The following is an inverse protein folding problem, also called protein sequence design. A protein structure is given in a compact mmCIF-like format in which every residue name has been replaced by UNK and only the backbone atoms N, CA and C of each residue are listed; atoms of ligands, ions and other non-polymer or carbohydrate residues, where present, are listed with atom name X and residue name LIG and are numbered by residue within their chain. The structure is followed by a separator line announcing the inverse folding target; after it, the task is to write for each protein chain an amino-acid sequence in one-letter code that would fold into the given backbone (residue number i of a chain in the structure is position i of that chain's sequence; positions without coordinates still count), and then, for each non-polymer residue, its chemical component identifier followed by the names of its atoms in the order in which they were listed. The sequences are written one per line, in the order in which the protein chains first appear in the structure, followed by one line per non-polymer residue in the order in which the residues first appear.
data_IF_896396754006
#
_entry.id   IF_896396754006
#
_cell.length_a   1.000
_cell.length_b   1.000
_cell.length_c   1.000
_cell.angle_alpha   90.00
_cell.angle_beta   90.00
_cell.angle_gamma   90.00
#
_symmetry.space_group_name_H-M   'P 1'
#
loop_
_entity.id
_entity.type
_entity.pdbx_description
1 polymer ?
#
# COMPACT_ATOMS: atom_id res chain seq x y z
N UNK A 1 -0.99 23.26 -94.52
CA UNK A 1 -0.99 21.43 -94.52
C UNK A 1 -1.36 21.52 -93.11
N UNK A 2 -1.93 21.31 -92.42
CA UNK A 2 -2.77 20.79 -91.42
C UNK A 2 -2.22 20.98 -89.88
N UNK A 3 -2.19 22.10 -88.92
CA UNK A 3 -1.63 21.51 -87.64
C UNK A 3 -3.31 21.79 -86.63
N UNK A 4 -2.72 20.42 -86.29
CA UNK A 4 -4.47 20.49 -85.09
C UNK A 4 -3.38 20.41 -83.57
N UNK A 5 -4.42 21.87 -82.88
CA UNK A 5 -3.50 21.54 -81.82
C UNK A 5 -4.70 21.13 -80.28
N UNK A 6 -4.15 20.15 -79.73
CA UNK A 6 -5.77 19.79 -78.73
C UNK A 6 -5.50 20.08 -77.30
N UNK A 7 -6.49 20.43 -76.90
CA UNK A 7 -6.30 21.27 -75.90
C UNK A 7 -6.49 19.93 -74.42
N UNK A 8 -5.29 19.99 -73.61
CA UNK A 8 -5.34 19.01 -72.25
C UNK A 8 -6.15 19.62 -71.42
N UNK A 9 -7.23 19.41 -70.98
CA UNK A 9 -8.24 19.68 -69.89
C UNK A 9 -7.27 18.66 -68.60
N UNK A 10 -7.20 19.79 -67.02
CA UNK A 10 -6.38 19.11 -66.31
C UNK A 10 -7.85 19.42 -65.49
N UNK A 11 -7.76 18.32 -65.07
CA UNK A 11 -9.11 18.21 -63.69
C UNK A 11 -8.26 17.61 -62.18
N UNK A 12 -8.95 18.91 -61.55
CA UNK A 12 -8.11 19.03 -60.49
C UNK A 12 -8.94 18.39 -59.89
N UNK A 13 -8.70 16.95 -58.71
CA UNK A 13 -9.22 16.41 -57.51
C UNK A 13 -9.28 17.02 -56.69
N UNK A 14 -10.15 17.58 -55.97
CA UNK A 14 -10.24 18.19 -54.39
C UNK A 14 -10.58 17.27 -53.57
N UNK A 15 -9.46 16.38 -53.31
CA UNK A 15 -9.42 15.61 -51.66
C UNK A 15 -9.76 16.54 -50.74
N UNK A 16 -11.14 16.19 -50.34
CA UNK A 16 -11.70 16.66 -48.94
C UNK A 16 -11.81 15.73 -47.81
N UNK A 17 -10.66 15.82 -47.12
CA UNK A 17 -10.79 14.81 -45.91
C UNK A 17 -11.47 15.24 -44.67
N UNK A 18 -12.19 14.26 -44.62
CA UNK A 18 -13.13 14.08 -43.66
C UNK A 18 -12.12 13.28 -42.44
N UNK A 19 -12.04 14.64 -41.59
CA UNK A 19 -11.34 14.37 -39.88
C UNK A 19 -12.75 13.81 -39.26
N UNK A 20 -12.55 12.69 -39.09
CA UNK A 20 -13.76 11.74 -37.90
C UNK A 20 -13.03 12.06 -36.92
N UNK A 21 -13.53 12.69 -36.41
CA UNK A 21 -13.28 13.55 -34.99
C UNK A 21 -14.17 11.64 -33.96
N UNK A 22 -13.45 11.14 -33.49
CA UNK A 22 -13.05 9.98 -32.84
C UNK A 22 -14.18 10.76 -31.00
N UNK A 23 -15.23 10.65 -31.79
CA UNK A 23 -15.88 10.70 -29.72
C UNK A 23 -15.60 9.14 -28.67
N UNK A 24 -14.24 9.83 -28.06
CA UNK A 24 -14.35 8.77 -26.92
C UNK A 24 -15.82 8.76 -26.44
N UNK A 25 -15.95 7.15 -26.36
CA UNK A 25 -17.24 6.89 -25.83
C UNK A 25 -16.86 7.52 -23.94
N UNK A 26 -18.28 8.04 -23.89
CA UNK A 26 -17.71 7.72 -21.58
C UNK A 26 -17.18 6.76 -21.24
N UNK A 27 -16.25 7.19 -20.86
CA UNK A 27 -15.90 5.71 -20.10
C UNK A 27 -16.75 4.65 -18.89
N UNK A 28 -16.96 3.79 -18.57
CA UNK A 28 -18.07 3.37 -17.72
C UNK A 28 -17.67 3.93 -16.20
N UNK A 29 -18.86 4.17 -15.65
CA UNK A 29 -18.50 4.66 -14.30
C UNK A 29 -17.66 3.53 -13.59
N UNK A 30 -16.31 4.35 -13.23
CA UNK A 30 -15.20 3.03 -12.53
C UNK A 30 -16.27 2.49 -11.44
N UNK A 31 -16.06 1.17 -11.19
CA UNK A 31 -16.06 0.55 -9.69
C UNK A 31 -16.31 1.72 -8.49
N UNK A 32 -17.29 1.95 -7.69
CA UNK A 32 -17.06 2.99 -6.88
C UNK A 32 -16.42 2.52 -5.66
N UNK A 33 -16.08 1.05 -5.29
CA UNK A 33 -15.20 0.48 -4.73
C UNK A 33 -14.28 0.71 -4.11
N UNK A 34 -13.32 1.22 -5.27
CA UNK A 34 -11.73 1.70 -5.57
C UNK A 34 -11.58 2.53 -6.21
N UNK A 35 -10.10 3.14 -6.20
CA UNK A 35 -9.52 3.89 -6.91
C UNK A 35 -8.23 3.35 -7.97
N UNK A 36 -8.15 3.41 -9.40
CA UNK A 36 -7.64 2.89 -10.56
C UNK A 36 -6.65 4.11 -10.49
N UNK A 37 -4.93 4.22 -10.86
CA UNK A 37 -4.62 5.05 -11.37
C UNK A 37 -3.23 4.36 -12.17
N UNK A 38 -3.49 4.55 -13.37
CA UNK A 38 -2.94 3.94 -14.74
C UNK A 38 -2.03 4.86 -15.39
N UNK A 39 -0.90 3.74 -14.58
CA UNK A 39 0.82 4.09 -15.56
C UNK A 39 0.96 3.77 -16.29
N UNK A 40 2.04 4.45 -17.38
CA UNK A 40 2.33 4.11 -18.92
C UNK A 40 3.42 3.70 -19.31
N UNK A 41 4.51 4.65 -18.10
CA UNK A 41 5.65 4.34 -18.81
C UNK A 41 6.64 4.31 -17.40
N UNK A 42 7.56 3.26 -17.63
CA UNK A 42 8.46 3.01 -16.66
C UNK A 42 8.62 1.64 -16.44
N UNK A 43 9.77 1.48 -15.23
CA UNK A 43 9.62 -0.21 -15.00
C UNK A 43 8.58 -1.42 -14.62
N UNK A 44 7.37 -0.52 -14.24
CA UNK A 44 6.26 -0.91 -13.59
C UNK A 44 5.23 -1.53 -15.00
N UNK A 45 5.68 -0.94 -16.45
CA UNK A 45 4.41 -1.15 -17.34
C UNK A 45 4.49 -2.19 -17.52
N UNK A 46 2.74 -2.68 -17.80
CA UNK A 46 2.10 -3.91 -18.14
C UNK A 46 2.34 -4.70 -16.89
N UNK A 47 2.41 -4.30 -15.44
CA UNK A 47 1.76 -4.71 -14.20
C UNK A 47 1.16 -4.32 -13.35
N UNK A 48 0.39 -5.16 -12.47
CA UNK A 48 -0.67 -4.45 -11.88
C UNK A 48 -0.39 -4.94 -10.21
N UNK A 49 -0.54 -4.02 -9.67
CA UNK A 49 -0.23 -3.91 -8.42
C UNK A 49 -1.73 -3.55 -7.64
N UNK A 50 -2.17 -4.65 -6.18
CA UNK A 50 -3.00 -4.23 -5.47
C UNK A 50 -2.89 -3.56 -4.38
N UNK A 51 -3.58 -2.88 -3.75
CA UNK A 51 -3.64 -2.20 -2.39
C UNK A 51 -4.81 -2.39 -1.84
N UNK A 52 -4.56 -2.76 -0.07
CA UNK A 52 -6.03 -2.61 0.08
C UNK A 52 -5.59 -1.92 1.59
N UNK A 53 -6.79 -1.24 1.82
CA UNK A 53 -6.49 -0.34 2.81
C UNK A 53 -7.34 -0.59 3.82
N UNK A 54 -7.27 -0.80 5.34
CA UNK A 54 -8.44 -1.35 6.11
C UNK A 54 -7.79 -1.32 7.65
N UNK A 55 -6.93 -0.10 7.90
CA UNK A 55 -6.82 0.10 9.48
C UNK A 55 -7.17 1.02 9.57
N UNK A 56 -8.10 0.95 10.88
CA UNK A 56 -8.85 1.94 11.37
C UNK A 56 -8.12 3.43 12.55
N UNK A 57 -6.81 3.01 12.68
CA UNK A 57 -5.72 3.89 13.18
C UNK A 57 -4.43 4.41 12.48
N UNK A 58 -4.07 3.89 11.71
CA UNK A 58 -2.97 4.69 10.85
C UNK A 58 -2.88 5.39 9.82
N UNK A 59 -4.10 5.48 9.64
CA UNK A 59 -4.83 5.93 8.23
C UNK A 59 -4.02 5.69 6.89
N UNK A 60 -4.36 4.03 6.59
CA UNK A 60 -4.17 3.07 5.51
C UNK A 60 -4.42 3.83 4.27
N UNK A 61 -6.06 4.57 4.36
CA UNK A 61 -7.06 5.01 3.44
C UNK A 61 -6.04 6.18 2.89
N UNK A 62 -5.39 7.05 3.66
CA UNK A 62 -4.00 8.30 3.15
C UNK A 62 -3.08 7.91 2.86
N UNK A 63 -2.52 6.72 3.30
CA UNK A 63 -1.08 6.02 3.00
C UNK A 63 -1.06 5.31 1.53
N UNK A 64 -1.47 4.34 1.30
CA UNK A 64 -1.70 3.71 0.00
C UNK A 64 -2.10 4.31 -1.16
N UNK A 65 -3.35 4.75 -0.95
CA UNK A 65 -3.64 5.91 -2.46
C UNK A 65 -2.58 6.89 -2.93
N UNK A 66 -1.50 7.93 -1.92
CA UNK A 66 -0.54 8.63 -2.15
C UNK A 66 0.96 7.29 -2.93
N UNK A 67 0.62 5.97 -2.19
CA UNK A 67 1.90 5.16 -2.53
C UNK A 67 1.71 5.17 -3.61
N UNK A 68 0.57 4.63 -4.24
CA UNK A 68 -0.72 4.03 -5.09
C UNK A 68 0.12 5.25 -6.73
N UNK A 69 -0.42 6.48 -6.56
CA UNK A 69 0.23 7.42 -7.34
C UNK A 69 1.61 7.23 -7.78
N UNK A 70 2.42 7.18 -6.50
CA UNK A 70 4.35 7.56 -7.08
C UNK A 70 4.69 5.97 -7.51
N UNK A 71 3.77 4.63 -7.12
CA UNK A 71 3.88 4.22 -8.24
C UNK A 71 3.55 3.58 -9.66
N UNK A 72 2.04 4.47 -9.85
CA UNK A 72 1.75 4.57 -11.53
C UNK A 72 2.39 5.53 -12.00
N UNK A 73 2.81 7.05 -11.41
CA UNK A 73 2.82 8.30 -12.08
C UNK A 73 4.89 8.34 -12.56
N UNK A 74 5.09 7.29 -11.45
CA UNK A 74 6.37 7.46 -11.48
C UNK A 74 7.05 6.49 -12.33
N UNK A 75 6.38 5.37 -11.76
CA UNK A 75 7.01 3.84 -12.37
C UNK A 75 6.18 3.34 -13.48
N UNK A 76 5.34 3.52 -13.79
CA UNK A 76 4.08 2.90 -14.83
C UNK A 76 3.53 1.99 -14.21
N UNK A 77 3.32 1.22 -13.34
CA UNK A 77 2.08 0.44 -12.71
C UNK A 77 1.08 0.78 -13.42
N UNK A 78 0.18 -0.20 -13.19
CA UNK A 78 -0.97 0.32 -12.76
C UNK A 78 -0.97 -0.13 -11.84
N UNK A 79 -2.25 0.54 -10.77
CA UNK A 79 -2.16 0.15 -9.69
C UNK A 79 -3.58 0.46 -9.43
N UNK A 80 -4.88 -0.15 -8.44
CA UNK A 80 -5.63 -0.76 -7.91
C UNK A 80 -5.70 -0.44 -6.68
N UNK A 81 -6.52 0.60 -5.88
CA UNK A 81 -6.34 0.67 -4.48
C UNK A 81 -7.76 0.85 -3.95
N UNK A 82 -8.03 -0.69 -2.82
CA UNK A 82 -9.20 -0.57 -2.31
C UNK A 82 -8.86 -0.76 -0.61
N UNK A 83 -10.47 0.40 -0.41
CA UNK A 83 -10.50 0.89 0.54
C UNK A 83 -12.09 0.33 1.33
N UNK A 84 -11.74 0.04 2.28
CA UNK A 84 -12.90 -0.44 3.60
C UNK A 84 -14.06 0.59 3.19
N UNK A 85 -15.20 0.21 3.05
CA UNK A 85 -16.47 1.16 2.78
C UNK A 85 -17.59 0.61 3.61
N UNK A 86 -18.31 1.96 4.40
CA UNK A 86 -19.66 1.94 4.74
C UNK A 86 -20.30 1.53 3.45
N UNK A 87 -21.99 1.17 4.45
CA UNK A 87 -23.12 1.01 3.38
C UNK A 87 -23.60 1.53 2.21
N UNK A 88 -23.56 3.18 2.59
CA UNK A 88 -23.36 4.16 1.88
C UNK A 88 -21.92 4.77 0.94
N UNK A 89 -21.25 3.66 0.87
CA UNK A 89 -19.89 3.97 -0.29
C UNK A 89 -18.82 5.11 0.24
N UNK A 90 -19.29 5.30 1.73
CA UNK A 90 -18.21 5.88 2.21
C UNK A 90 -16.80 5.53 2.21
N UNK A 91 -15.79 6.04 2.49
CA UNK A 91 -14.38 5.41 3.56
C UNK A 91 -14.80 5.18 4.63
N UNK A 92 -14.66 4.01 5.29
CA UNK A 92 -14.86 3.81 6.32
C UNK A 92 -13.88 2.86 7.04
N UNK A 93 -12.48 3.26 7.33
CA UNK A 93 -11.95 2.15 8.23
C UNK A 93 -12.37 1.50 9.13
N UNK A 94 -11.92 0.21 8.98
CA UNK A 94 -12.73 -0.90 10.14
C UNK A 94 -13.67 -1.36 9.72
N UNK A 95 -14.63 -0.89 9.08
CA UNK A 95 -15.73 -1.74 8.30
C UNK A 95 -16.56 -2.94 8.26
N UNK A 96 -14.72 -3.79 7.58
CA UNK A 96 -14.88 -4.94 6.99
C UNK A 96 -15.74 -5.37 5.82
N UNK A 97 -15.86 -4.20 5.11
CA UNK A 97 -16.11 -4.59 3.79
C UNK A 97 -15.82 -3.82 2.40
N UNK A 98 -14.96 -4.68 1.86
CA UNK A 98 -14.15 -4.07 0.29
C UNK A 98 -14.85 -5.09 -0.53
N UNK A 99 -15.48 -4.45 -2.13
CA UNK A 99 -15.68 -4.85 -2.58
C UNK A 99 -15.08 -4.84 -3.86
N UNK A 100 -14.56 -5.69 -5.08
CA UNK A 100 -14.39 -5.69 -5.95
C UNK A 100 -12.65 -6.45 -5.66
N UNK A 101 -12.62 -7.04 -5.11
CA UNK A 101 -10.96 -7.82 -4.72
C UNK A 101 -10.43 -9.07 -5.76
N UNK A 102 -11.67 -9.44 -6.54
CA UNK A 102 -11.36 -9.92 -7.87
C UNK A 102 -10.58 -9.83 -8.61
N UNK A 103 -9.84 -8.21 -8.29
CA UNK A 103 -8.64 -7.77 -9.30
C UNK A 103 -7.36 -8.63 -8.78
N UNK A 104 -7.46 -9.16 -7.47
CA UNK A 104 -6.57 -9.90 -7.16
C UNK A 104 -5.82 -11.24 -8.19
N UNK A 105 -6.92 -11.62 -8.74
CA UNK A 105 -7.01 -12.46 -9.95
C UNK A 105 -5.42 -12.04 -11.16
N UNK A 106 -5.53 -11.15 -11.37
CA UNK A 106 -4.42 -10.76 -11.95
C UNK A 106 -3.08 -9.43 -12.06
N UNK A 107 -3.22 -9.87 -10.19
CA UNK A 107 -2.35 -8.75 -9.71
C UNK A 107 -0.84 -9.61 -9.43
N UNK A 108 0.21 -9.00 -9.71
CA UNK A 108 1.34 -9.26 -9.59
C UNK A 108 1.62 -8.76 -8.40
N UNK A 109 1.13 -7.92 -7.88
CA UNK A 109 1.26 -8.03 -6.51
C UNK A 109 0.66 -7.14 -5.15
N UNK A 110 0.45 -7.77 -4.09
CA UNK A 110 -0.83 -6.99 -2.98
C UNK A 110 0.29 -6.28 -1.79
N UNK A 111 0.06 -5.22 -2.06
CA UNK A 111 0.07 -4.72 -0.83
C UNK A 111 -0.99 -4.41 0.38
N UNK A 112 -0.43 -4.55 1.75
CA UNK A 112 -1.59 -4.63 2.53
C UNK A 112 -1.36 -3.48 4.05
N UNK A 113 -2.20 -2.79 3.99
CA UNK A 113 -2.71 -2.00 5.39
C UNK A 113 -3.43 -2.15 6.32
N UNK A 114 -3.82 -3.15 6.67
CA UNK A 114 -5.23 -4.04 7.60
C UNK A 114 -4.96 -4.08 8.66
N UNK A 115 -6.26 -3.69 9.60
CA UNK A 115 -5.93 -3.76 10.98
C UNK A 115 -7.64 -4.78 11.28
N UNK A 116 -7.54 -5.82 11.88
CA UNK A 116 -8.21 -6.73 12.75
C UNK A 116 -9.60 -6.96 11.62
N UNK A 117 -9.78 -7.08 10.67
CA UNK A 117 -10.78 -7.14 9.48
C UNK A 117 -11.36 -8.62 9.62
N UNK A 118 -12.80 -8.52 9.45
CA UNK A 118 -13.53 -9.79 9.22
C UNK A 118 -14.54 -9.59 8.15
N UNK A 119 -13.50 -9.80 7.08
CA UNK A 119 -14.18 -9.85 5.39
C UNK A 119 -15.48 -10.97 5.33
N UNK A 120 -16.12 -10.78 4.43
CA UNK A 120 -17.18 -11.43 4.16
C UNK A 120 -16.59 -12.62 3.21
N UNK A 121 -16.55 -14.03 3.53
CA UNK A 121 -15.82 -15.18 2.88
C UNK A 121 -15.82 -15.02 1.34
N UNK A 122 -16.70 -14.29 0.38
CA UNK A 122 -16.58 -14.15 -0.63
C UNK A 122 -15.69 -13.74 -0.95
N UNK A 123 -15.01 -12.02 -0.31
CA UNK A 123 -14.07 -11.23 -0.52
C UNK A 123 -12.91 -11.65 0.24
N UNK A 124 -12.75 -12.39 1.50
CA UNK A 124 -11.82 -13.55 1.77
C UNK A 124 -11.00 -14.37 0.77
N UNK A 125 -11.88 -14.61 0.53
CA UNK A 125 -11.55 -15.61 -0.83
C UNK A 125 -10.59 -15.58 -1.87
N UNK A 126 -10.82 -13.96 -2.27
CA UNK A 126 -9.69 -13.35 -3.37
C UNK A 126 -8.48 -13.29 -2.79
N UNK A 127 -8.31 -12.97 -1.67
CA UNK A 127 -7.24 -12.85 -0.60
C UNK A 127 -6.42 -14.24 -0.48
N UNK A 128 -7.21 -15.50 0.03
CA UNK A 128 -6.75 -16.44 -0.34
C UNK A 128 -6.05 -16.95 -1.33
N UNK A 129 -7.03 -16.82 -2.43
CA UNK A 129 -6.66 -17.51 -3.95
C UNK A 129 -5.15 -16.88 -4.08
N UNK A 130 -4.83 -15.74 -4.34
CA UNK A 130 -3.92 -14.74 -4.11
C UNK A 130 -2.66 -15.30 -3.46
N UNK A 131 -3.18 -15.82 -2.31
CA UNK A 131 -1.25 -16.25 -1.32
C UNK A 131 -1.61 -17.88 -1.98
N UNK A 132 -2.77 -18.07 -2.12
CA UNK A 132 -2.33 -19.84 -2.94
C UNK A 132 -1.57 -20.33 -4.48
N UNK A 133 -1.80 -18.88 -5.04
CA UNK A 133 -0.77 -19.20 -6.11
C UNK A 133 0.51 -18.70 -5.72
N UNK A 134 1.23 -18.04 -4.70
CA UNK A 134 2.28 -17.62 -4.32
C UNK A 134 2.28 -16.20 -4.54
N UNK A 135 1.62 -15.65 -4.77
CA UNK A 135 1.46 -13.90 -4.76
C UNK A 135 2.45 -13.12 -3.97
N UNK A 136 3.17 -12.45 -4.52
CA UNK A 136 4.07 -11.43 -3.49
C UNK A 136 3.42 -10.36 -2.52
N UNK A 137 3.72 -10.17 -0.96
CA UNK A 137 3.06 -9.58 -0.57
C UNK A 137 4.27 -8.61 0.06
N UNK A 138 3.88 -6.93 0.36
CA UNK A 138 4.22 -6.59 1.49
C UNK A 138 2.57 -5.77 2.18
N UNK A 139 3.77 -6.37 3.61
CA UNK A 139 2.48 -6.21 4.58
C UNK A 139 3.54 -4.59 5.33
N UNK A 140 2.28 -3.88 5.74
CA UNK A 140 2.71 -2.32 6.41
C UNK A 140 1.85 -2.41 7.93
N UNK A 141 2.84 -1.73 8.71
CA UNK A 141 2.57 -1.56 10.32
C UNK A 141 1.42 -2.91 10.97
N UNK A 142 0.22 -2.06 10.78
CA UNK A 142 -1.15 -3.34 11.60
C UNK A 142 -1.17 -4.62 10.68
N UNK A 143 -0.77 -5.08 9.51
CA UNK A 143 -1.09 -5.77 8.87
C UNK A 143 -0.25 -7.05 9.44
N UNK A 144 0.42 -7.56 10.67
CA UNK A 144 0.85 -8.48 11.25
C UNK A 144 -0.22 -8.91 12.48
N UNK A 145 -1.82 -8.34 12.17
CA UNK A 145 -2.70 -8.39 12.93
C UNK A 145 -4.00 -8.20 12.10
N UNK A 146 -3.89 -8.48 10.81
CA UNK A 146 -4.47 -8.15 9.65
C UNK A 146 -6.20 -8.49 9.97
N UNK A 147 -6.04 -9.64 10.55
CA UNK A 147 -8.00 -10.48 10.37
C UNK A 147 -7.88 -10.60 11.76
N UNK A 148 -9.38 -10.48 11.82
CA UNK A 148 -10.05 -11.05 13.41
C UNK A 148 -11.08 -12.05 12.94
N UNK A 149 -11.10 -12.63 12.16
CA UNK A 149 -11.83 -13.36 11.66
C UNK A 149 -12.50 -14.82 12.31
N UNK A 150 -13.71 -14.66 13.24
CA UNK A 150 -13.79 -15.36 14.61
C UNK A 150 -14.42 -16.63 14.39
N UNK A 151 -15.38 -16.79 12.81
CA UNK A 151 -15.72 -17.74 12.51
C UNK A 151 -16.25 -17.86 11.15
N UNK A 152 -16.24 -19.65 10.71
CA UNK A 152 -16.11 -19.86 9.25
C UNK A 152 -14.65 -20.22 8.86
N UNK A 153 -14.86 -20.50 7.24
CA UNK A 153 -13.61 -21.18 6.75
C UNK A 153 -12.48 -20.52 6.73
N UNK A 154 -12.11 -18.70 6.90
CA UNK A 154 -11.41 -18.32 6.67
C UNK A 154 -10.84 -18.06 8.55
N UNK A 155 -11.35 -18.47 9.57
CA UNK A 155 -10.64 -17.99 10.82
C UNK A 155 -9.26 -18.63 11.11
N UNK A 156 -8.60 -19.75 10.12
CA UNK A 156 -7.32 -19.78 10.07
C UNK A 156 -6.57 -18.00 10.42
N UNK A 157 -6.92 -17.50 9.28
CA UNK A 157 -6.05 -16.51 9.06
C UNK A 157 -6.41 -15.09 10.21
N UNK A 158 -7.28 -15.06 11.00
CA UNK A 158 -7.31 -14.81 12.50
C UNK A 158 -5.40 -14.16 13.24
N UNK A 159 -5.44 -13.23 13.67
CA UNK A 159 -4.09 -12.80 14.59
C UNK A 159 -3.66 -13.99 15.27
N UNK A 160 -5.12 -14.17 16.29
CA UNK A 160 -4.85 -14.90 17.03
C UNK A 160 -5.07 -16.47 17.36
N UNK A 161 -5.32 -16.36 16.11
CA UNK A 161 -5.91 -18.15 15.91
C UNK A 161 -4.55 -19.27 16.50
N UNK A 162 -5.37 -19.74 16.86
CA UNK A 162 -4.60 -21.07 18.07
C UNK A 162 -3.85 -22.36 17.15
N UNK A 163 -5.02 -22.81 16.16
CA UNK A 163 -5.10 -24.45 15.95
C UNK A 163 -3.16 -24.44 15.21
N UNK A 164 -2.99 -25.50 15.21
CA UNK A 164 -1.58 -26.22 14.93
C UNK A 164 -1.42 -25.93 13.65
N UNK A 165 -2.25 -26.08 12.61
CA UNK A 165 -2.00 -25.93 11.00
C UNK A 165 -2.27 -24.31 10.43
N UNK A 166 -2.52 -23.50 11.61
CA UNK A 166 -2.15 -21.94 10.78
C UNK A 166 -1.81 -21.07 11.56
N UNK A 167 -0.90 -20.95 12.71
CA UNK A 167 -0.92 -20.50 13.92
C UNK A 167 -0.47 -19.25 14.56
N UNK A 168 -1.29 -18.26 14.68
CA UNK A 168 -1.19 -16.69 14.74
C UNK A 168 -1.40 -16.09 13.51
N UNK A 169 -2.12 -16.92 12.51
CA UNK A 169 -2.89 -16.59 11.26
C UNK A 169 -2.37 -15.92 10.30
N UNK A 170 -2.76 -14.60 9.47
CA UNK A 170 -1.77 -14.46 7.99
C UNK A 170 -0.81 -13.57 8.48
N UNK A 171 -0.67 -12.70 9.47
CA UNK A 171 0.61 -12.18 10.19
C UNK A 171 1.86 -12.97 10.17
N UNK A 172 1.34 -14.16 11.20
CA UNK A 172 2.70 -14.87 11.26
C UNK A 172 2.95 -15.80 10.05
N UNK A 173 2.28 -16.27 9.65
CA UNK A 173 2.33 -17.53 8.41
C UNK A 173 2.76 -16.76 7.05
N UNK A 174 2.48 -16.07 6.59
CA UNK A 174 2.68 -14.98 6.02
C UNK A 174 3.44 -13.90 6.03
N UNK A 175 3.56 -12.88 6.96
CA UNK A 175 4.47 -11.51 7.37
C UNK A 175 5.58 -11.70 7.85
N UNK A 176 5.45 -13.56 8.83
CA UNK A 176 6.76 -13.42 9.52
C UNK A 176 6.23 -13.00 10.94
N UNK A 177 5.80 -12.58 12.11
CA UNK A 177 5.27 -12.03 12.70
C UNK A 177 3.80 -11.80 12.99
N UNK A 178 2.95 -11.94 14.22
CA UNK A 178 1.82 -11.50 14.66
C UNK A 178 2.30 -10.43 15.43
N UNK A 179 1.00 -9.58 15.55
CA UNK A 179 1.32 -8.56 16.60
C UNK A 179 1.41 -8.96 18.42
N UNK A 180 2.51 -8.39 18.81
CA UNK A 180 2.48 -8.72 20.38
C UNK A 180 2.44 -7.55 21.15
N UNK A 181 2.66 -6.25 20.70
CA UNK A 181 2.51 -5.13 21.46
C UNK A 181 3.62 -3.77 20.63
N UNK A 182 3.02 -3.02 20.95
CA UNK A 182 3.95 -1.73 21.08
C UNK A 182 4.97 -1.63 21.50
N UNK A 183 6.32 -1.27 20.28
CA UNK A 183 7.62 -0.59 21.49
C UNK A 183 7.86 0.93 20.95
N UNK A 184 7.80 1.68 21.68
CA UNK A 184 7.65 2.86 21.98
C UNK A 184 6.23 3.85 22.54
N UNK A 185 6.03 5.05 23.02
CA UNK A 185 4.76 5.26 23.28
C UNK A 185 4.25 6.41 21.65
N UNK A 186 3.28 5.28 21.88
CA UNK A 186 2.53 6.57 20.19
C UNK A 186 2.58 8.20 20.54
N UNK A 187 2.34 8.99 19.67
CA UNK A 187 2.51 10.34 19.87
C UNK A 187 3.49 10.97 21.31
N UNK A 188 4.65 10.41 21.43
CA UNK A 188 5.32 11.03 22.38
C UNK A 188 6.99 10.37 21.85
N UNK A 189 6.84 9.16 21.13
CA UNK A 189 8.28 8.47 20.62
C UNK A 189 7.96 8.26 19.17
N UNK A 190 9.23 8.66 18.83
CA UNK A 190 9.27 8.37 17.08
C UNK A 190 10.16 7.76 17.14
N UNK A 191 10.59 6.47 15.67
CA UNK A 191 11.49 5.85 15.67
C UNK A 191 12.27 6.48 14.49
N UNK A 192 13.85 5.56 14.43
CA UNK A 192 14.61 5.60 13.08
C UNK A 192 14.66 4.25 12.70
N UNK A 193 14.57 4.07 11.99
CA UNK A 193 15.17 2.43 10.76
C UNK A 193 16.69 3.12 10.38
N UNK A 194 17.01 1.94 10.74
CA UNK A 194 18.59 1.39 11.08
C UNK A 194 18.81 0.34 10.02
N UNK A 195 19.14 0.55 8.98
CA UNK A 195 19.88 -0.78 8.15
C UNK A 195 20.56 -1.16 9.02
N UNK A 196 20.95 -2.82 9.04
CA UNK A 196 21.84 -3.67 9.93
C UNK A 196 23.16 -3.41 8.58
N UNK A 197 24.25 -3.30 9.26
CA UNK A 197 25.55 -3.34 8.47
C UNK A 197 25.67 -4.31 7.38
N UNK A 198 25.29 -5.55 7.83
CA UNK A 198 25.61 -7.03 7.02
C UNK A 198 24.27 -7.08 5.81
N UNK A 199 23.50 -6.01 6.00
CA UNK A 199 22.19 -6.04 5.32
C UNK A 199 22.51 -4.52 4.33
N UNK A 200 22.87 -3.51 4.73
CA UNK A 200 23.23 -1.88 3.98
C UNK A 200 23.21 -1.99 2.47
N UNK A 201 23.83 -2.93 1.77
CA UNK A 201 23.37 -3.51 0.59
C UNK A 201 22.87 -3.93 -0.24
N UNK A 202 21.88 -4.51 0.57
CA UNK A 202 20.39 -4.82 0.35
C UNK A 202 19.92 -4.06 -0.85
N UNK A 203 18.94 -4.54 -1.90
CA UNK A 203 18.33 -3.63 -2.80
C UNK A 203 17.60 -2.67 -2.28
N UNK A 204 16.89 -2.92 -1.52
CA UNK A 204 15.81 -2.41 -0.70
C UNK A 204 16.27 -1.17 -0.11
N UNK A 205 17.44 -1.13 0.10
CA UNK A 205 18.39 0.28 1.15
C UNK A 205 19.22 1.29 -0.28
N UNK A 206 18.81 0.81 -1.65
CA UNK A 206 19.54 1.22 -2.21
C UNK A 206 19.13 3.31 -2.25
N UNK A 207 20.31 3.95 -2.44
CA UNK A 207 19.62 5.68 -1.81
C UNK A 207 18.77 5.47 -1.20
N UNK A 208 18.27 4.74 0.18
CA UNK A 208 17.59 5.05 1.52
C UNK A 208 18.46 5.91 2.34
N UNK A 209 18.41 6.80 3.05
CA UNK A 209 19.02 7.80 3.68
C UNK A 209 17.88 8.23 4.76
N UNK A 210 18.25 8.61 6.07
CA UNK A 210 17.72 9.08 7.36
C UNK A 210 16.67 8.82 7.82
N UNK A 211 16.09 7.76 7.64
CA UNK A 211 14.30 6.73 7.70
C UNK A 211 13.92 7.01 9.09
N UNK A 212 13.45 8.45 9.16
CA UNK A 212 12.41 8.67 10.93
C UNK A 212 11.24 8.96 10.24
N UNK A 213 10.16 8.26 11.24
CA UNK A 213 8.94 7.79 11.07
C UNK A 213 8.61 7.92 12.63
N UNK A 214 7.09 8.76 12.84
CA UNK A 214 6.32 9.07 13.38
C UNK A 214 5.79 8.18 14.40
N UNK A 215 5.55 7.15 13.44
CA UNK A 215 5.25 5.84 14.34
C UNK A 215 6.21 4.88 15.03
N UNK A 216 5.42 4.56 16.41
CA UNK A 216 6.16 3.47 17.05
C UNK A 216 6.62 2.08 16.62
N UNK A 217 7.41 1.48 16.86
CA UNK A 217 7.70 0.10 16.18
C UNK A 217 6.48 -1.04 17.20
N UNK A 218 6.92 -2.04 16.77
CA UNK A 218 6.21 -3.57 17.54
C UNK A 218 7.08 -4.06 18.39
N UNK A 219 7.07 -4.56 19.43
CA UNK A 219 7.64 -6.01 19.68
C UNK A 219 7.94 -6.80 18.79
N UNK A 220 8.56 -7.21 18.01
CA UNK A 220 8.53 -8.08 16.58
C UNK A 220 9.89 -9.02 17.00
N UNK A 221 9.85 -10.65 16.94
CA UNK A 221 10.42 -11.71 16.70
C UNK A 221 9.88 -12.76 15.54
N UNK A 222 10.70 -11.71 14.33
CA UNK A 222 10.30 -12.46 13.03
C UNK A 222 10.71 -14.29 13.23
N UNK A 223 9.53 -14.89 12.54
CA UNK A 223 9.73 -16.27 12.28
C UNK A 223 11.14 -16.75 11.67
N UNK A 224 12.06 -17.72 11.99
CA UNK A 224 12.81 -18.48 11.42
C UNK A 224 12.18 -18.54 9.71
N UNK A 225 13.60 -18.33 9.13
CA UNK A 225 13.51 -18.10 7.82
C UNK A 225 13.49 -16.83 7.30
N UNK A 226 12.67 -15.77 7.87
CA UNK A 226 13.20 -14.19 7.87
C UNK A 226 14.30 -13.54 7.92
N UNK A 227 14.81 -13.02 6.97
CA UNK A 227 16.38 -12.05 6.58
C UNK A 227 15.89 -10.45 7.34
N UNK A 228 16.31 -10.43 9.01
CA UNK A 228 15.82 -9.16 9.56
C UNK A 228 17.09 -8.04 8.78
N UNK A 229 16.68 -7.12 7.66
CA UNK A 229 17.18 -5.86 7.01
C UNK A 229 16.94 -4.74 7.91
N UNK A 230 16.36 -4.48 8.82
CA UNK A 230 17.19 -3.36 9.67
C UNK A 230 15.92 -3.23 10.76
N UNK A 231 17.00 -2.71 12.31
CA UNK A 231 16.30 -2.55 13.19
C UNK A 231 15.56 -1.11 13.64
N UNK A 232 14.91 -1.39 14.36
CA UNK A 232 14.12 0.36 14.84
C UNK A 232 14.70 0.73 16.37
N UNK A 233 15.14 1.95 16.29
CA UNK A 233 15.48 2.99 17.66
C UNK A 233 14.57 3.99 18.13
N UNK A 234 14.03 3.46 18.64
CA UNK A 234 13.25 4.57 19.57
C UNK A 234 14.12 5.80 20.16
N UNK A 235 12.99 6.42 19.97
CA UNK A 235 13.60 8.11 19.73
C UNK A 235 13.06 8.70 21.20
N UNK A 236 13.27 9.48 22.15
CA UNK A 236 12.65 10.18 23.38
C UNK A 236 12.15 11.41 22.65
N UNK A 237 11.63 11.38 21.89
CA UNK A 237 10.52 12.66 21.40
C UNK A 237 10.20 12.39 20.04
N UNK A 238 9.49 13.48 19.41
CA UNK A 238 8.71 13.12 18.32
C UNK A 238 9.65 14.04 16.62
N UNK A 239 10.37 14.42 17.25
CA UNK A 239 11.36 15.14 16.51
C UNK A 239 12.69 14.63 16.13
N UNK A 240 12.71 15.07 13.97
CA UNK A 240 14.21 13.57 13.91
C UNK A 240 15.01 13.99 14.72
N UNK A 241 15.64 14.58 15.13
CA UNK A 241 16.85 15.77 16.04
C UNK A 241 16.96 14.77 17.83
N UNK A 242 15.12 14.10 17.78
CA UNK A 242 15.28 13.44 19.38
C UNK A 242 16.52 12.85 19.78
N UNK A 243 16.90 12.47 20.61
CA UNK A 243 17.75 11.18 21.08
C UNK A 243 17.32 10.49 20.97
N UNK A 244 17.90 9.19 21.20
CA UNK A 244 17.87 7.28 21.75
C UNK A 244 17.15 7.14 22.51
N UNK A 245 16.25 6.51 23.02
CA UNK A 245 15.85 5.94 23.93
C UNK A 245 16.95 4.90 24.15
N UNK A 246 18.11 5.03 25.27
CA UNK A 246 18.77 3.71 25.46
C UNK A 246 18.25 3.14 26.21
N UNK A 247 17.10 3.60 27.17
CA UNK A 247 16.60 1.93 28.24
C UNK A 247 15.86 1.05 27.15
N UNK A 248 15.81 1.39 25.79
CA UNK A 248 14.80 0.45 24.84
C UNK A 248 16.06 -0.09 23.61
N UNK A 249 16.55 -1.62 23.84
CA UNK A 249 16.81 -2.30 22.81
C UNK A 249 16.52 -2.07 21.52
N UNK A 250 16.95 -2.44 20.34
CA UNK A 250 16.78 -1.88 19.07
C UNK A 250 15.95 -2.98 18.74
N UNK A 251 14.55 -2.93 17.56
CA UNK A 251 14.18 -3.89 17.20
C UNK A 251 13.82 -4.16 15.92
N UNK A 252 13.80 -5.26 15.66
CA UNK A 252 13.08 -5.75 14.24
C UNK A 252 12.56 -4.79 13.22
N UNK A 253 12.29 -4.32 12.48
CA UNK A 253 11.14 -3.10 11.97
C UNK A 253 11.36 -3.42 10.40
N UNK A 254 12.34 -3.90 9.68
CA UNK A 254 11.97 -4.02 8.24
C UNK A 254 12.54 -5.53 8.26
N UNK A 255 11.88 -6.41 7.52
CA UNK A 255 12.81 -7.94 7.04
C UNK A 255 11.73 -8.47 5.64
N UNK A 256 12.71 -9.22 5.25
CA UNK A 256 12.24 -9.96 4.11
C UNK A 256 11.71 -11.75 4.52
N UNK A 257 10.82 -12.34 3.41
CA UNK A 257 10.85 -13.95 3.59
C UNK A 257 10.22 -14.02 2.15
N UNK A 258 9.91 -15.37 2.62
CA UNK A 258 9.43 -16.32 1.24
C UNK A 258 7.83 -16.61 1.89
N UNK A 259 6.62 -16.63 1.75
CA UNK A 259 5.33 -17.76 1.68
C UNK A 259 5.31 -18.49 1.22
N UNK A 260 4.83 -19.40 1.58
CA UNK A 260 4.49 -21.03 0.39
C UNK A 260 2.92 -21.08 -0.07
N UNK A 261 2.89 -20.93 -1.32
CA UNK A 261 1.11 -20.91 -1.53
C UNK A 261 0.64 -22.70 -2.01
N UNK A 262 -0.28 -22.59 -2.00
CA UNK A 262 -0.68 -24.33 -2.07
C UNK A 262 -0.05 -25.04 -3.27
N UNK A 263 0.38 -24.49 -4.09
CA UNK A 263 0.71 -25.29 -5.21
C UNK A 263 2.44 -25.70 -5.28
N UNK A 264 3.08 -24.98 -4.06
CA UNK A 264 4.77 -24.80 -3.63
C UNK A 264 5.18 -24.03 -4.26
N UNK A 265 4.45 -23.16 -4.72
CA UNK A 265 4.96 -21.54 -5.35
C UNK A 265 5.02 -20.66 -3.98
N UNK A 266 6.31 -19.90 -4.97
CA UNK A 266 6.72 -19.09 -3.52
C UNK A 266 6.46 -17.59 -4.04
N UNK A 267 6.00 -16.81 -3.28
CA UNK A 267 5.85 -15.07 -2.87
C UNK A 267 6.64 -14.88 -1.76
N UNK A 268 7.59 -13.79 -2.54
CA UNK A 268 8.13 -13.17 -1.85
C UNK A 268 7.34 -11.80 -0.99
N UNK A 269 7.76 -11.03 -0.04
CA UNK A 269 6.88 -10.91 1.30
C UNK A 269 8.44 -10.14 1.90
N UNK A 270 8.02 -8.81 2.01
CA UNK A 270 8.78 -7.26 2.59
C UNK A 270 7.70 -7.48 3.55
N UNK A 271 7.66 -7.15 5.06
CA UNK A 271 7.24 -6.65 6.02
C UNK A 271 7.92 -5.33 7.03
N UNK A 272 7.39 -4.35 6.98
CA UNK A 272 7.67 -3.29 8.07
C UNK A 272 6.26 -2.85 9.36
N UNK A 273 7.51 -3.10 10.43
CA UNK A 273 6.07 -2.33 11.64
C UNK A 273 5.82 -0.79 11.51
N UNK A 274 6.53 -0.14 10.58
CA UNK A 274 5.86 0.76 10.48
C UNK A 274 5.14 1.18 8.93
N UNK A 275 4.65 2.50 9.14
CA UNK A 275 3.66 2.67 7.39
C UNK A 275 2.26 3.43 8.23
N UNK A 276 2.31 4.30 9.10
CA UNK A 276 1.83 5.23 9.26
C UNK A 276 1.22 6.10 7.89
N UNK A 277 0.27 6.88 8.02
CA UNK A 277 0.42 8.07 6.83
C UNK A 277 1.55 8.88 6.97
N UNK A 278 1.64 9.38 8.07
CA UNK A 278 2.72 10.78 8.52
C UNK A 278 4.21 10.14 8.05
N UNK A 279 4.21 8.73 8.41
CA UNK A 279 5.79 7.66 7.81
C UNK A 279 5.75 8.22 6.42
N UNK A 280 4.89 7.99 5.48
CA UNK A 280 5.48 8.88 3.83
C UNK A 280 6.04 9.88 3.62
N UNK A 281 5.31 10.87 4.89
CA UNK A 281 6.59 12.29 4.85
C UNK A 281 7.85 11.97 4.44
N UNK A 282 8.44 11.21 5.28
CA UNK A 282 9.65 10.78 5.08
C UNK A 282 10.64 10.40 3.72
N UNK A 283 11.39 10.95 3.00
CA UNK A 283 11.65 10.36 1.54
C UNK A 283 12.49 9.07 1.65
N UNK A 284 13.03 8.75 2.54
CA UNK A 284 13.81 7.64 2.83
C UNK A 284 12.78 6.74 2.91
N UNK A 285 11.66 6.56 3.75
CA UNK A 285 10.68 5.91 3.94
C UNK A 285 9.66 5.35 2.66
N UNK A 286 9.34 6.60 1.99
CA UNK A 286 8.78 6.07 0.48
C UNK A 286 9.79 5.56 -0.68
N UNK A 287 11.17 5.92 -0.55
CA UNK A 287 12.01 5.28 -1.01
C UNK A 287 12.52 3.58 -0.94
N UNK A 288 12.63 3.51 0.37
CA UNK A 288 12.18 1.86 1.15
C UNK A 288 10.88 0.94 0.40
N UNK A 289 9.57 1.63 0.49
CA UNK A 289 8.82 1.10 0.27
C UNK A 289 8.49 1.07 -1.58
N UNK A 290 9.00 1.71 -2.05
CA UNK A 290 9.00 1.78 -4.13
C UNK A 290 10.12 0.88 -4.11
N UNK A 291 11.23 0.62 -3.05
CA UNK A 291 12.18 -0.27 -3.63
C UNK A 291 11.78 -1.69 -3.16
N UNK A 292 11.19 -2.23 -1.88
CA UNK A 292 10.49 -3.48 -1.60
C UNK A 292 9.84 -3.83 -2.75
N UNK A 293 8.72 -2.87 -3.53
CA UNK A 293 7.85 -3.07 -4.27
C UNK A 293 8.54 -3.54 -5.65
N UNK A 294 9.90 -2.78 -5.96
CA UNK A 294 10.30 -3.45 -7.35
C UNK A 294 10.95 -4.68 -6.81
N UNK A 295 11.32 -5.15 -5.28
CA UNK A 295 12.13 -6.26 -5.29
C UNK A 295 11.48 -6.95 -4.98
N UNK A 296 10.03 -6.93 -4.48
CA UNK A 296 8.94 -8.39 -4.94
C UNK A 296 8.82 -8.66 -5.86
N UNK A 297 9.01 -8.00 -6.77
CA UNK A 297 8.53 -7.82 -8.35
C UNK A 297 9.79 -8.74 -9.03
N UNK A 298 10.72 -8.99 -8.81
CA UNK A 298 12.20 -9.61 -8.86
C UNK A 298 12.32 -8.19 -9.85
N UNK A 299 12.62 -7.27 -9.61
CA UNK A 299 12.82 -5.85 -10.85
C UNK A 299 14.22 -5.10 -9.99
N UNK A 300 15.09 -5.89 -9.20
CA UNK A 300 16.06 -5.45 -8.26
C UNK A 300 17.01 -4.17 -9.49
N UNK A 301 17.32 -4.78 -10.76
CA UNK A 301 18.05 -4.35 -11.22
C UNK A 301 17.39 -2.58 -11.77
N UNK A 302 16.32 -2.75 -11.90
CA UNK A 302 15.98 -1.46 -11.57
C UNK A 302 15.80 -0.72 -11.04
N UNK A 303 16.25 -0.72 -9.33
CA UNK A 303 16.63 0.02 -7.83
C UNK A 303 17.56 1.03 -8.41
N UNK A 304 17.21 2.52 -8.46
CA UNK A 304 18.76 2.96 -8.81
C UNK A 304 17.99 4.33 -7.39
N UNK A 305 19.28 4.76 -6.87
CA UNK A 305 18.85 5.91 -5.72
C UNK A 305 18.27 7.37 -6.81
N UNK A 306 18.28 7.04 -7.98
CA UNK A 306 18.03 9.06 -8.60
C UNK A 306 16.58 8.49 -9.23
N UNK A 307 15.86 6.98 -8.38
CA UNK A 307 14.31 7.07 -8.85
C UNK A 307 13.62 8.00 -7.98
N UNK A 308 12.61 8.96 -8.99
CA UNK A 308 11.60 9.52 -8.18
C UNK A 308 10.87 8.74 -7.12
N UNK A 309 10.66 9.42 -6.04
CA UNK A 309 9.87 8.52 -5.58
C UNK A 309 9.00 10.13 -4.46
N UNK A 310 8.83 11.30 -5.39
CA UNK A 310 8.07 12.56 -4.86
C UNK A 310 6.93 12.11 -5.11
N UNK A 311 6.04 12.91 -4.33
CA UNK A 311 4.91 12.68 -4.26
C UNK A 311 4.14 13.32 -5.65
N UNK A 312 2.68 12.50 -6.12
CA UNK A 312 1.82 12.91 -6.94
C UNK A 312 0.75 13.58 -6.21
N UNK A 313 0.64 14.99 -6.57
CA UNK A 313 -0.58 15.98 -6.27
C UNK A 313 -0.93 16.13 -4.56
N UNK A 314 -0.96 16.78 -4.54
CA UNK A 314 -1.09 17.49 -2.59
C UNK A 314 -1.42 15.63 -1.69
N UNK A 315 -0.83 15.68 -0.61
CA UNK A 315 -0.31 14.81 0.41
C UNK A 315 -0.68 15.78 1.72
N UNK A 316 -1.72 15.92 2.47
CA UNK A 316 -1.86 16.44 3.89
C UNK A 316 -2.02 15.59 4.67
N UNK A 317 -1.24 14.16 5.14
CA UNK A 317 -1.87 13.39 6.14
C UNK A 317 -2.08 13.83 7.22
N UNK A 318 -3.19 13.48 8.60
CA UNK A 318 -3.27 13.49 9.76
C UNK A 318 -2.71 12.73 10.52
N UNK A 319 -2.28 13.14 11.75
CA UNK A 319 -1.63 12.44 12.68
C UNK A 319 -3.31 11.22 12.90
N UNK A 320 -1.95 10.19 13.08
CA UNK A 320 -2.80 8.68 13.23
C UNK A 320 -3.64 8.64 14.84
N UNK A 321 -4.81 8.47 14.52
CA UNK A 321 -5.48 8.01 15.89
C UNK A 321 -6.55 6.73 15.77
N UNK A 322 -7.27 6.72 16.49
CA UNK A 322 -8.40 5.83 16.90
C UNK A 322 -9.67 6.63 15.94
N UNK A 323 -10.49 6.43 14.84
CA UNK A 323 -11.68 7.33 14.16
C UNK A 323 -10.90 8.40 13.79
N UNK A 324 -9.76 8.76 13.98
CA UNK A 324 -9.68 10.35 13.00
C UNK A 324 -9.13 10.37 11.72
N UNK A 325 -10.15 9.26 11.12
CA UNK A 325 -10.41 9.41 9.37
C UNK A 325 -11.00 10.36 9.09
N UNK A 326 -10.96 11.05 7.54
CA UNK A 326 -11.95 12.07 7.42
C UNK A 326 -12.98 11.18 6.96
N UNK A 327 -13.96 11.72 7.29
CA UNK A 327 -15.58 11.78 7.43
C UNK A 327 -16.18 12.18 5.97
N UNK A 328 -17.03 11.60 4.90
CA UNK A 328 -17.59 12.07 4.12
C UNK A 328 -16.80 11.92 2.35
N UNK A 329 -15.83 11.13 2.60
CA UNK A 329 -15.27 10.68 1.24
C UNK A 329 -15.15 9.35 1.00
N UNK A 330 -15.06 9.55 -0.46
CA UNK A 330 -15.37 8.22 -1.23
C UNK A 330 -14.11 7.77 -2.07
N UNK A 331 -13.91 6.94 -2.87
CA UNK A 331 -12.86 6.67 -3.63
C UNK A 331 -12.87 7.30 -4.50
N UNK A 332 -13.86 7.66 -5.14
CA UNK A 332 -13.86 8.86 -6.22
C UNK A 332 -13.26 9.82 -6.09
N UNK A 333 -13.34 10.37 -5.15
CA UNK A 333 -12.60 11.22 -4.75
C UNK A 333 -10.91 11.68 -4.52
N UNK A 334 -10.52 10.81 -4.73
CA UNK A 334 -9.05 10.17 -4.74
C UNK A 334 -8.64 10.10 -5.72
N UNK A 335 -8.89 9.42 -6.58
CA UNK A 335 -9.27 9.12 -8.02
C UNK A 335 -8.26 9.81 -9.34
N UNK A 336 -8.18 11.40 -8.89
CA UNK A 336 -7.45 11.90 -9.74
C UNK A 336 -5.96 12.13 -9.04
N UNK A 337 -5.57 12.57 -10.26
CA UNK A 337 -3.87 12.65 -9.77
C UNK A 337 -3.54 14.18 -9.01
N UNK A 338 -4.40 14.75 -9.02
CA UNK A 338 -4.37 16.29 -8.29
C UNK A 338 -5.48 16.17 -7.25
N UNK A 339 -6.11 15.78 -7.12
CA UNK A 339 -7.30 14.94 -6.14
C UNK A 339 -6.40 15.41 -5.00
N UNK A 340 -6.81 15.86 -3.30
CA UNK A 340 -6.12 16.11 -2.21
C UNK A 340 -6.10 14.95 -1.90
N UNK A 341 -5.14 14.16 -1.41
CA UNK A 341 -5.42 12.74 -0.15
C UNK A 341 -5.23 13.88 0.86
N UNK A 342 -6.61 13.85 1.95
CA UNK A 342 -6.47 14.58 3.04
C UNK A 342 -6.34 16.39 2.01
N UNK A 343 -7.65 17.13 2.91
CA UNK A 343 -7.43 18.66 2.78
C UNK A 343 -6.75 19.13 4.03
N UNK A 344 -6.45 20.15 3.98
CA UNK A 344 -6.09 20.73 5.22
C UNK A 344 -7.02 21.09 6.17
N UNK A 345 -8.23 21.15 5.78
CA UNK A 345 -9.50 21.55 6.92
C UNK A 345 -9.05 19.95 7.50
N UNK A 346 -9.28 19.96 8.93
CA UNK A 346 -9.05 18.76 9.77
C UNK A 346 -10.50 18.77 10.26
N UNK A 347 -11.37 17.06 9.98
CA UNK A 347 -12.07 17.10 10.69
C UNK A 347 -11.93 17.85 12.32
N UNK A 348 -13.05 18.25 12.84
CA UNK A 348 -13.02 18.17 14.18
C UNK A 348 -13.43 17.15 14.87
N UNK A 349 -12.55 16.76 15.96
CA UNK A 349 -12.71 15.49 16.35
C UNK A 349 -13.89 16.04 17.36
N UNK A 350 -14.86 14.93 17.07
CA UNK A 350 -15.99 14.70 18.03
C UNK A 350 -15.30 13.99 19.13
N UNK A 351 -15.28 14.92 20.14
CA UNK A 351 -14.32 14.28 21.72
C UNK A 351 -15.40 13.36 22.08
N UNK A 352 -16.57 12.75 21.69
CA UNK A 352 -17.74 12.01 22.20
C UNK A 352 -17.76 10.75 21.59
N UNK A 353 -16.82 10.16 20.79
CA UNK A 353 -16.78 8.86 20.14
C UNK A 353 -15.57 8.08 21.14
N UNK A 354 -14.99 7.66 21.80
CA UNK A 354 -13.70 7.01 22.38
C UNK A 354 -14.69 5.44 22.55
N UNK A 355 -14.49 4.65 22.03
CA UNK A 355 -14.97 3.12 22.68
C UNK A 355 -14.32 3.14 23.95
N UNK A 356 -15.49 2.81 24.83
CA UNK A 356 -14.75 2.22 26.46
C UNK A 356 -14.05 1.22 26.03
N UNK A 357 -12.77 1.17 26.71
CA UNK A 357 -11.67 0.34 27.09
C UNK A 357 -11.79 -1.15 26.44
N UNK A 358 -10.86 -1.61 25.24
CA UNK A 358 -10.71 -2.54 25.33
C UNK A 358 -9.83 -3.18 26.75
N UNK A 359 -9.66 -4.53 26.80
CA UNK A 359 -9.17 -5.08 28.55
C UNK A 359 -7.51 -4.83 28.25
N UNK A 360 -6.94 -4.20 28.98
CA UNK A 360 -5.88 -4.16 29.58
C UNK A 360 -5.20 -5.62 29.83
N UNK A 361 -4.57 -5.97 29.29
CA UNK A 361 -3.77 -7.30 29.48
C UNK A 361 -2.11 -7.29 28.45
#
# INVERSE_FOLDING_TARGET
MNTGASIGSAVRHLLAGIALAACSAPTPPGDPSRVVFEGTNGPGAGKHIVLIAGDHEYRSEEALPALGRILARRLGFKVSVFITLDSAGFIRPGSSNIGGLEALKTADLMIVGLRFQDFPAEQMQHIVDYLDRGGPVLGLRTSTHAFQIRSGPFAKYSWDYKGVDYPSGFGEQVLGETWVGHYGTNHEQSSRILPRDDQAAHPIFRGVQDVHVQSGGYQAYPLDGSEVLALGQVLNGMEPSAPPDTGKKQMPVVWTRTHQGGNGRQGRVFTTTHGASEDLLNPGFRRMLVNATLWALGKEDVISPDLDVSFVGPYHPVTFSFGGYRRGVRPSDLAGWDSPIMSPDRPTVDSTSQPSGGPSR
#
